data_IF_512894091235
#
_entry.id   IF_512894091235
#
_cell.length_a   1.000
_cell.length_b   1.000
_cell.length_c   1.000
_cell.angle_alpha   90.00
_cell.angle_beta   90.00
_cell.angle_gamma   90.00
#
_symmetry.space_group_name_H-M   'P 1'
#
loop_
_entity.id
_entity.type
_entity.pdbx_description
1 polymer ?
#
# COMPACT_ATOMS: atom_id res chain seq x y z
N UNK A 1 6.31 -0.85 -2.30
CA UNK A 1 4.47 -1.07 -1.37
C UNK A 1 4.09 -2.93 -1.36
N UNK A 2 3.77 -3.68 -2.78
CA UNK A 2 3.09 -4.75 -2.64
C UNK A 2 3.92 -5.99 -1.94
N UNK A 3 5.41 -5.59 -2.68
CA UNK A 3 6.47 -6.53 -2.29
C UNK A 3 7.17 -6.57 -0.54
N UNK A 4 7.04 -5.40 -0.44
CA UNK A 4 7.23 -5.34 1.32
C UNK A 4 6.17 -5.48 1.96
N UNK A 5 4.44 -5.34 1.45
CA UNK A 5 3.36 -5.68 2.39
C UNK A 5 3.42 -7.48 2.47
N UNK A 6 3.45 -8.22 1.18
CA UNK A 6 3.72 -9.26 1.20
C UNK A 6 4.98 -9.86 1.66
N UNK A 7 6.21 -9.64 2.17
CA UNK A 7 7.19 -9.70 2.95
C UNK A 7 8.38 -10.33 1.58
N UNK A 8 7.89 -9.91 0.02
CA UNK A 8 9.26 -10.31 -0.45
C UNK A 8 10.23 -9.57 -0.21
N UNK A 9 10.29 -8.48 -0.44
CA UNK A 9 11.55 -7.44 -0.05
C UNK A 9 11.42 -7.22 1.28
N UNK A 10 12.68 -7.62 1.92
CA UNK A 10 12.96 -7.42 3.48
C UNK A 10 13.30 -5.96 3.51
N UNK A 11 12.54 -5.21 3.94
CA UNK A 11 12.33 -4.27 4.81
C UNK A 11 11.97 -4.30 6.01
N UNK A 12 12.67 -4.07 7.37
CA UNK A 12 12.39 -4.00 8.60
C UNK A 12 10.58 -3.74 8.78
N UNK A 13 9.56 -4.22 9.21
CA UNK A 13 8.38 -4.37 9.52
C UNK A 13 8.47 -2.67 10.51
N UNK A 14 8.93 -2.96 11.42
CA UNK A 14 9.37 -1.55 12.14
C UNK A 14 9.88 -0.35 11.33
N UNK A 15 9.97 -0.18 10.32
CA UNK A 15 10.23 0.86 9.82
C UNK A 15 8.79 1.46 8.56
N UNK A 16 8.21 0.17 8.22
CA UNK A 16 6.68 0.10 8.13
C UNK A 16 5.48 0.04 9.15
N UNK A 17 5.61 0.78 10.31
CA UNK A 17 4.65 0.90 10.85
C UNK A 17 3.14 0.65 10.81
N UNK A 18 3.13 -1.23 11.80
CA UNK A 18 1.85 -1.87 11.55
C UNK A 18 1.38 -1.68 10.17
N UNK A 19 1.73 -2.88 9.42
CA UNK A 19 0.70 -3.95 8.90
C UNK A 19 -0.77 -4.12 9.69
N UNK A 20 -1.55 -3.58 10.01
CA UNK A 20 -2.68 -4.04 10.30
C UNK A 20 -3.25 -4.61 9.87
N UNK A 21 -3.51 -6.23 9.81
CA UNK A 21 -4.76 -7.22 9.91
C UNK A 21 -5.22 -7.38 10.67
N UNK A 22 -5.87 -5.68 11.54
CA UNK A 22 -7.17 -5.69 12.04
C UNK A 22 -8.63 -5.61 11.64
N UNK A 23 -9.25 -6.21 11.47
CA UNK A 23 -10.50 -6.97 11.02
C UNK A 23 -11.57 -6.16 11.59
N UNK A 24 -11.62 -4.53 11.65
CA UNK A 24 -12.46 -3.42 12.02
C UNK A 24 -12.57 -2.81 10.75
N UNK A 25 -14.33 -2.82 10.15
CA UNK A 25 -14.88 -1.76 9.58
C UNK A 25 -14.58 -2.17 7.97
N UNK A 26 -15.58 -2.74 7.30
CA UNK A 26 -16.50 -2.56 6.29
C UNK A 26 -15.99 -1.01 5.15
N UNK A 27 -15.11 -0.42 5.24
CA UNK A 27 -14.56 0.63 4.10
C UNK A 27 -13.41 0.55 3.80
N UNK A 28 -12.69 -0.22 2.71
CA UNK A 28 -11.10 -0.68 2.19
C UNK A 28 -11.11 -1.72 2.33
N UNK A 29 -9.38 -2.08 1.66
CA UNK A 29 -8.91 -3.12 1.84
C UNK A 29 -8.26 -3.84 3.13
N UNK A 30 -8.15 -5.04 3.40
CA UNK A 30 -7.46 -5.66 4.48
C UNK A 30 -5.81 -5.21 5.08
N UNK A 31 -4.98 -4.86 4.22
CA UNK A 31 -3.92 -4.70 4.34
C UNK A 31 -3.74 -3.37 4.29
N UNK A 32 -4.51 -2.57 5.30
CA UNK A 32 -3.61 -1.37 5.34
C UNK A 32 -2.29 -1.17 6.24
N UNK A 33 -1.75 0.03 5.84
CA UNK A 33 -0.39 0.51 6.79
C UNK A 33 -0.82 1.52 7.35
N UNK A 34 -0.55 1.87 8.96
CA UNK A 34 -0.44 2.73 9.94
C UNK A 34 1.07 4.08 9.02
N UNK A 35 0.50 5.05 9.40
CA UNK A 35 1.74 5.77 9.12
C UNK A 35 2.75 5.98 11.08
N UNK A 36 3.59 5.83 11.21
CA UNK A 36 4.69 6.12 11.93
C UNK A 36 4.45 8.18 12.17
N UNK A 37 3.99 8.44 13.45
CA UNK A 37 3.99 9.96 13.85
C UNK A 37 5.80 9.94 13.99
N UNK A 38 5.96 10.81 12.95
CA UNK A 38 7.02 11.68 12.88
C UNK A 38 7.26 13.13 13.14
N UNK A 39 7.76 13.31 13.86
CA UNK A 39 8.28 14.80 14.09
C UNK A 39 9.23 15.73 13.73
N UNK A 40 10.07 15.41 13.60
CA UNK A 40 10.43 16.16 11.91
C UNK A 40 9.70 16.16 10.54
N UNK A 41 10.00 17.25 9.62
CA UNK A 41 9.72 17.37 8.28
C UNK A 41 10.49 16.60 7.50
N UNK A 42 11.41 16.29 8.01
CA UNK A 42 12.36 14.66 6.79
C UNK A 42 11.68 13.81 6.93
N UNK A 43 10.87 13.36 8.33
CA UNK A 43 10.04 11.84 8.01
C UNK A 43 9.01 12.08 6.86
N UNK A 44 8.61 13.45 6.71
CA UNK A 44 7.32 13.62 5.64
C UNK A 44 7.63 13.51 4.23
N UNK A 45 8.62 13.71 3.69
CA UNK A 45 9.95 13.57 2.47
C UNK A 45 10.13 11.75 2.52
N UNK A 46 10.74 11.09 3.88
CA UNK A 46 10.77 9.48 3.85
C UNK A 46 9.89 8.76 2.67
N UNK A 47 10.53 7.83 1.78
CA UNK A 47 9.86 7.65 0.77
C UNK A 47 8.56 6.14 1.69
N UNK A 48 8.64 5.45 2.63
CA UNK A 48 7.50 4.84 2.90
C UNK A 48 6.40 5.78 3.35
N UNK A 49 6.62 7.11 4.45
CA UNK A 49 5.30 8.08 4.45
C UNK A 49 4.88 8.34 3.02
N UNK A 50 5.53 8.70 1.99
CA UNK A 50 4.89 9.33 1.19
C UNK A 50 4.21 8.40 0.35
N UNK A 51 4.09 6.95 0.66
CA UNK A 51 3.59 5.98 -0.36
C UNK A 51 2.75 5.04 0.05
N UNK A 52 2.22 5.43 2.04
CA UNK A 52 1.44 4.90 2.97
C UNK A 52 -0.29 5.49 2.00
N UNK A 53 0.08 6.86 1.94
CA UNK A 53 -1.52 7.16 1.48
C UNK A 53 -2.20 6.42 0.12
N UNK A 54 -0.87 7.07 -1.21
CA UNK A 54 -1.26 6.49 -1.72
C UNK A 54 -1.66 4.67 -1.71
N UNK A 55 -1.10 3.64 -0.92
CA UNK A 55 -1.37 2.32 -0.91
C UNK A 55 -2.55 2.29 -0.40
N UNK A 56 -3.06 3.07 0.72
CA UNK A 56 -4.27 2.81 2.05
C UNK A 56 -5.48 3.70 0.93
N UNK A 57 -5.05 4.10 -0.58
CA UNK A 57 -6.23 4.87 -1.21
C UNK A 57 -7.02 3.89 -2.14
N UNK A 58 -5.50 2.60 -2.59
CA UNK A 58 -5.91 1.45 -3.97
C UNK A 58 -7.42 0.66 -2.98
N UNK A 59 -7.91 0.16 -4.28
CA UNK A 59 -8.95 -0.70 -4.41
C UNK A 59 -8.63 -2.04 -3.50
N UNK A 60 -9.39 -2.81 -3.16
CA UNK A 60 -9.30 -4.60 -2.89
C UNK A 60 -8.83 -4.79 -3.63
N UNK A 61 -9.03 -4.76 -4.96
CA UNK A 61 -8.75 -5.85 -5.95
C UNK A 61 -7.48 -6.30 -6.37
N UNK A 62 -6.89 -4.48 -6.82
CA UNK A 62 -5.38 -4.41 -6.65
C UNK A 62 -4.31 -4.85 -5.39
N UNK A 63 -5.10 -5.13 -4.35
CA UNK A 63 -3.92 -5.32 -3.41
C UNK A 63 -4.26 -6.77 -3.12
N UNK A 64 -5.28 -7.03 -3.13
CA UNK A 64 -5.52 -8.90 -3.33
C UNK A 64 -5.16 -9.35 -4.41
N UNK A 65 -4.17 -8.98 -5.35
CA UNK A 65 -3.83 -9.63 -6.09
C UNK A 65 -2.38 -10.88 -5.46
N UNK A 66 -2.22 -11.79 -6.32
CA UNK A 66 -1.74 -12.84 -5.50
C UNK A 66 -0.24 -12.62 -6.32
N UNK A 67 -0.28 -12.07 -7.79
CA UNK A 67 1.41 -11.94 -8.46
C UNK A 67 1.32 -10.47 -8.51
N UNK A 68 2.65 -10.01 -8.62
CA UNK A 68 3.33 -8.82 -8.66
C UNK A 68 2.92 -7.70 -10.06
N UNK A 69 2.84 -9.03 -10.99
CA UNK A 69 2.50 -8.63 -12.20
C UNK A 69 0.70 -8.17 -12.34
N UNK A 70 0.20 -9.01 -11.45
CA UNK A 70 -1.71 -8.91 -11.72
C UNK A 70 -2.14 -7.79 -11.04
N UNK A 71 -0.94 -7.26 -9.72
CA UNK A 71 -1.18 -6.07 -8.87
C UNK A 71 -0.76 -5.16 -9.93
N UNK A 72 0.22 -5.07 -11.00
CA UNK A 72 1.05 -4.11 -11.58
C UNK A 72 -0.47 -3.55 -12.84
N UNK A 73 -0.87 -4.48 -13.30
CA UNK A 73 -2.22 -4.54 -14.18
C UNK A 73 -3.46 -3.71 -13.69
N UNK A 74 -3.80 -4.29 -12.46
CA UNK A 74 -4.76 -3.70 -12.24
C UNK A 74 -4.43 -2.25 -11.57
N UNK A 75 -3.34 -2.19 -11.21
CA UNK A 75 -2.81 -0.92 -10.78
C UNK A 75 -2.62 0.51 -12.22
N UNK A 76 -2.57 0.28 -13.17
CA UNK A 76 -2.56 0.36 -13.97
C UNK A 76 -3.97 0.63 -14.61
N UNK A 77 -4.64 0.22 -14.69
CA UNK A 77 -6.29 0.18 -14.73
C UNK A 77 -6.47 1.34 -13.73
N UNK A 78 -5.81 0.84 -12.24
CA UNK A 78 -7.05 2.20 -11.21
C UNK A 78 -6.08 3.55 -12.03
N UNK A 79 -5.15 3.97 -12.14
CA UNK A 79 -4.79 5.38 -12.78
C UNK A 79 -5.32 5.47 -14.19
N UNK A 80 -4.99 4.51 -14.62
CA UNK A 80 -5.68 5.59 -15.84
C UNK A 80 -7.12 5.09 -16.31
N UNK A 81 -7.70 4.09 -15.85
CA UNK A 81 -8.86 4.04 -16.47
C UNK A 81 -8.51 2.51 -17.37
N UNK A 82 -9.68 2.03 -17.66
CA UNK A 82 -9.67 1.48 -18.70
C UNK A 82 -9.46 2.21 -19.88
N UNK A 83 -8.21 2.12 -20.70
CA UNK A 83 -7.51 2.61 -22.03
C UNK A 83 -8.37 1.33 -22.82
N UNK A 84 -9.42 1.41 -23.14
CA UNK A 84 -10.37 1.10 -24.61
C UNK A 84 -9.94 2.33 -25.53
N UNK A 85 -9.01 2.62 -26.60
CA UNK A 85 -8.48 3.13 -27.31
C UNK A 85 -8.98 2.49 -28.42
#
# INVERSE_FOLDING_TARGET
MYKIVNGIEKIDKKDLVLVTEEDRKTRCHAKKIKMRQCVKDIGKYCFPLRTVEKWNALNNEVVSAHNVHNCKKKLDKWRHGDRTL
#
